data_IF_017305394146
#
_entry.id   IF_017305394146
#
_cell.length_a   1.000
_cell.length_b   1.000
_cell.length_c   1.000
_cell.angle_alpha   90.00
_cell.angle_beta   90.00
_cell.angle_gamma   90.00
#
_symmetry.space_group_name_H-M   'P 1'
#
loop_
_entity.id
_entity.type
_entity.pdbx_description
1 polymer ?
#
# COMPACT_ATOMS: atom_id res chain seq x y z
N UNK A 1 -12.05 1.09 -29.12
CA UNK A 1 -12.02 1.84 -27.54
C UNK A 1 -10.91 1.17 -26.74
N UNK A 2 -10.71 0.08 -26.48
CA UNK A 2 -9.59 0.07 -26.11
C UNK A 2 -7.79 -0.01 -26.09
N UNK A 3 -8.38 0.45 -27.81
CA UNK A 3 -6.87 1.34 -28.43
C UNK A 3 -6.62 2.63 -27.73
N UNK A 4 -7.80 3.49 -27.52
CA UNK A 4 -7.86 4.61 -27.16
C UNK A 4 -7.01 4.45 -25.68
N UNK A 5 -7.77 3.99 -24.90
CA UNK A 5 -7.50 3.58 -23.43
C UNK A 5 -6.29 3.39 -23.22
N UNK A 6 -5.46 2.58 -23.82
CA UNK A 6 -4.22 2.14 -23.67
C UNK A 6 -3.12 3.79 -23.89
N UNK A 7 -3.79 4.25 -24.76
CA UNK A 7 -2.58 5.34 -25.15
C UNK A 7 -3.10 6.49 -23.78
N UNK A 8 -3.71 6.45 -23.18
CA UNK A 8 -4.10 7.43 -21.74
C UNK A 8 -4.06 7.36 -20.77
N UNK A 9 -3.67 5.86 -20.06
CA UNK A 9 -2.66 5.41 -18.63
C UNK A 9 -2.04 6.20 -18.70
N UNK A 10 -1.67 7.01 -17.38
CA UNK A 10 -0.37 7.30 -16.78
C UNK A 10 0.53 6.45 -15.99
N UNK A 11 1.05 6.91 -15.59
CA UNK A 11 2.40 5.73 -14.55
C UNK A 11 1.66 5.29 -13.51
N UNK A 12 0.85 6.53 -13.22
CA UNK A 12 0.12 5.84 -11.43
C UNK A 12 -0.99 5.39 -11.50
N UNK A 13 -1.75 5.21 -12.75
CA UNK A 13 -2.58 4.20 -13.14
C UNK A 13 -2.27 2.53 -13.20
N UNK A 14 -1.06 2.64 -14.23
CA UNK A 14 -0.45 1.23 -14.49
C UNK A 14 -0.04 0.84 -13.07
N UNK A 15 0.90 1.78 -12.25
CA UNK A 15 0.99 1.14 -10.82
C UNK A 15 -0.34 0.82 -10.26
N UNK A 16 -1.44 1.16 -10.44
CA UNK A 16 -2.52 0.88 -9.37
C UNK A 16 -2.91 -0.35 -10.10
N UNK A 17 -3.05 -0.41 -11.62
CA UNK A 17 -3.49 -2.03 -12.14
C UNK A 17 -2.50 -2.76 -11.65
N UNK A 18 -1.00 -2.39 -11.62
CA UNK A 18 0.21 -3.56 -11.05
C UNK A 18 -0.03 -3.94 -10.08
N UNK A 19 -0.70 -3.00 -9.13
CA UNK A 19 -0.86 -3.27 -7.50
C UNK A 19 -2.02 -4.54 -7.69
N UNK A 20 -3.57 -4.70 -8.11
CA UNK A 20 -4.55 -5.17 -8.91
C UNK A 20 -4.35 -6.14 -9.41
N UNK A 21 -3.78 -6.40 -9.64
CA UNK A 21 -2.61 -7.48 -11.16
C UNK A 21 -1.99 -8.53 -9.86
N UNK A 22 -1.45 -7.56 -9.09
CA UNK A 22 -0.59 -8.53 -8.22
C UNK A 22 -0.66 -9.64 -7.14
N UNK A 23 -0.37 -10.43 -6.24
CA UNK A 23 -1.13 -11.03 -5.09
C UNK A 23 -2.13 -12.67 -5.82
N UNK A 24 -2.42 -13.23 -6.73
CA UNK A 24 -3.12 -13.47 -7.74
C UNK A 24 -4.32 -13.00 -7.94
N UNK A 25 -4.26 -11.65 -8.29
CA UNK A 25 -5.46 -10.28 -8.49
C UNK A 25 -6.65 -10.35 -7.13
N UNK A 26 -5.75 -10.74 -5.94
CA UNK A 26 -6.88 -10.29 -5.06
C UNK A 26 -7.21 -9.01 -4.51
N UNK A 27 -8.45 -8.47 -4.37
CA UNK A 27 -9.12 -7.00 -4.51
C UNK A 27 -8.42 -6.26 -3.17
N UNK A 28 -8.22 -5.07 -2.89
CA UNK A 28 -7.49 -4.07 -2.17
C UNK A 28 -8.90 -3.34 -1.39
N UNK A 29 -9.13 -3.94 -0.14
CA UNK A 29 -10.10 -3.13 0.75
C UNK A 29 -9.97 -2.32 1.24
N UNK A 30 -11.05 -1.24 0.53
CA UNK A 30 -11.48 0.37 1.36
C UNK A 30 -10.05 1.31 0.44
N UNK A 31 -11.04 2.41 0.60
CA UNK A 31 -10.06 3.40 0.04
C UNK A 31 -8.67 3.71 1.27
N UNK A 32 -8.25 3.41 2.25
CA UNK A 32 -7.43 3.72 2.94
C UNK A 32 -6.14 2.22 2.85
N UNK A 33 -6.52 1.35 2.49
CA UNK A 33 -5.25 0.18 2.30
C UNK A 33 -5.00 0.66 0.79
N UNK A 34 -5.87 0.88 -0.08
CA UNK A 34 -5.65 1.23 -1.64
C UNK A 34 -4.49 2.14 -1.39
N UNK A 35 -4.53 3.45 -0.40
CA UNK A 35 -3.89 4.94 -0.34
C UNK A 35 -2.66 4.95 0.20
N UNK A 36 -2.52 3.52 0.95
CA UNK A 36 -1.56 2.81 1.95
C UNK A 36 -0.18 1.81 1.25
N UNK A 37 -1.14 0.99 0.27
CA UNK A 37 -0.55 0.18 -0.46
C UNK A 37 0.47 0.93 -1.80
N UNK A 38 -0.43 1.69 -2.48
CA UNK A 38 0.13 2.85 -3.30
C UNK A 38 1.49 3.82 -2.75
N UNK A 39 1.12 4.26 -1.64
CA UNK A 39 2.29 5.14 -0.99
C UNK A 39 2.98 4.04 -0.80
N UNK A 40 3.36 3.37 -0.25
CA UNK A 40 4.47 2.20 0.08
C UNK A 40 5.03 1.96 -1.39
N UNK A 41 4.79 1.61 -2.00
CA UNK A 41 5.39 1.06 -3.61
C UNK A 41 5.89 2.49 -4.11
N UNK A 42 5.45 3.67 -4.15
CA UNK A 42 5.86 4.93 -4.53
C UNK A 42 7.04 5.55 -4.08
N UNK A 43 7.10 5.31 -2.71
CA UNK A 43 8.10 5.30 -1.59
C UNK A 43 9.74 4.31 -1.91
N UNK A 44 9.31 3.42 -2.41
CA UNK A 44 10.01 2.67 -2.60
C UNK A 44 10.75 2.99 -4.32
N UNK A 45 9.71 2.97 -5.31
CA UNK A 45 10.00 3.65 -6.73
C UNK A 45 9.96 4.77 -7.03
N UNK A 46 11.15 5.53 -6.42
CA UNK A 46 11.13 7.18 -6.26
C UNK A 46 10.99 7.71 -7.32
N UNK A 47 10.73 7.30 -8.72
CA UNK A 47 11.02 7.55 -10.20
C UNK A 47 8.99 8.06 -10.12
N UNK A 48 8.10 7.45 -9.20
CA UNK A 48 6.83 7.72 -9.22
C UNK A 48 6.46 8.85 -8.02
N UNK A 49 7.55 8.97 -7.22
CA UNK A 49 6.70 9.71 -6.26
C UNK A 49 6.24 11.18 -6.49
N UNK A 50 6.32 11.59 -7.27
CA UNK A 50 6.55 13.15 -7.52
C UNK A 50 5.17 13.33 -8.26
N UNK A 51 4.59 12.13 -9.05
CA UNK A 51 3.64 11.90 -9.76
C UNK A 51 2.23 11.97 -8.84
N UNK A 52 2.51 11.14 -7.49
CA UNK A 52 1.90 10.56 -6.56
C UNK A 52 1.08 11.70 -5.46
N UNK A 53 1.78 12.34 -5.39
CA UNK A 53 2.00 13.64 -4.66
C UNK A 53 1.29 13.65 -3.11
N UNK A 54 1.77 12.90 -2.32
CA UNK A 54 1.24 11.95 -1.10
C UNK A 54 1.38 13.43 -0.12
N UNK A 55 0.91 13.81 0.54
CA UNK A 55 0.88 14.37 1.67
C UNK A 55 0.34 14.03 3.43
N UNK A 56 0.76 14.57 4.06
CA UNK A 56 0.32 14.51 5.53
C UNK A 56 -0.92 14.72 5.64
N UNK A 57 -1.74 13.93 6.20
CA UNK A 57 -3.21 13.82 6.54
C UNK A 57 -4.06 13.37 7.90
N UNK A 58 -5.21 13.43 7.94
CA UNK A 58 -5.89 12.88 9.39
C UNK A 58 -5.24 11.03 9.43
N UNK A 59 -5.07 10.43 8.45
CA UNK A 59 -5.07 8.85 8.38
C UNK A 59 -3.48 8.52 8.01
N UNK A 60 -2.62 9.95 8.39
CA UNK A 60 -1.44 9.56 7.94
C UNK A 60 -1.16 9.62 5.99
N UNK A 61 -0.38 9.11 5.27
CA UNK A 61 -0.42 9.19 3.89
C UNK A 61 -1.17 9.37 3.52
N UNK A 62 -1.87 10.77 2.28
CA UNK A 62 -2.93 10.63 1.68
C UNK A 62 -2.38 11.64 0.41
N UNK A 63 -3.10 10.92 -0.93
CA UNK A 63 -2.80 11.84 -2.23
C UNK A 63 -4.03 11.62 -2.76
N UNK A 64 -4.44 12.41 -3.64
CA UNK A 64 -5.77 13.04 -4.20
C UNK A 64 -5.27 12.58 -5.59
N UNK A 65 -4.16 12.75 -6.01
CA UNK A 65 -3.80 12.02 -7.23
C UNK A 65 -3.67 10.72 -7.21
N UNK A 66 -3.96 9.89 -6.50
CA UNK A 66 -4.34 8.40 -6.26
C UNK A 66 -5.77 8.53 -5.95
N UNK A 67 -6.48 9.10 -5.75
CA UNK A 67 -8.24 9.26 -5.90
C UNK A 67 -8.52 8.97 -7.23
N UNK A 68 -8.10 10.31 -8.00
CA UNK A 68 -8.23 10.42 -9.28
C UNK A 68 -8.05 9.50 -10.51
N UNK A 69 -6.62 9.02 -10.09
CA UNK A 69 -6.38 8.10 -11.00
C UNK A 69 -7.53 6.66 -10.84
N UNK A 70 -7.38 6.12 -9.52
CA UNK A 70 -8.73 5.36 -9.10
C UNK A 70 -10.52 5.63 -9.65
N UNK A 71 -10.51 6.62 -9.97
CA UNK A 71 -11.69 7.06 -10.37
C UNK A 71 -12.03 7.30 -11.83
N UNK A 72 -10.86 7.40 -12.50
CA UNK A 72 -10.55 7.22 -13.97
C UNK A 72 -10.34 5.75 -14.15
N UNK A 73 -9.77 4.94 -13.59
CA UNK A 73 -10.03 3.30 -14.06
C UNK A 73 -11.27 2.62 -13.38
N UNK A 74 -11.96 3.10 -12.34
CA UNK A 74 -13.59 2.92 -12.34
C UNK A 74 -14.48 3.02 -13.91
N UNK A 75 -14.09 5.01 -14.31
CA UNK A 75 -14.89 4.93 -15.24
C UNK A 75 -14.58 4.35 -16.75
N UNK A 76 -13.94 3.78 -16.98
CA UNK A 76 -12.95 2.72 -18.15
C UNK A 76 -13.39 1.56 -17.28
N UNK A 77 -13.75 1.03 -17.07
CA UNK A 77 -13.84 -0.27 -16.05
C UNK A 77 -13.02 -1.37 -16.44
N UNK A 78 -11.67 -0.84 -16.08
CA UNK A 78 -10.62 -1.44 -15.80
C UNK A 78 -10.56 -1.85 -14.52
N UNK A 79 -10.98 -0.88 -13.45
CA UNK A 79 -11.12 -1.71 -12.07
C UNK A 79 -12.90 -1.46 -12.03
N UNK A 80 -13.27 -2.60 -11.01
CA UNK A 80 -14.35 -2.30 -10.37
C UNK A 80 -14.61 -2.52 -8.76
N UNK A 81 -15.70 -1.77 -8.38
CA UNK A 81 -16.34 -2.44 -6.36
C UNK A 81 -16.79 -3.84 -6.42
N UNK A 82 -16.16 -4.70 -6.09
CA UNK A 82 -16.97 -6.02 -5.24
C UNK A 82 -16.72 -5.93 -3.85
N UNK A 83 -18.03 -5.97 -3.01
CA UNK A 83 -17.86 -6.48 -1.89
C UNK A 83 -16.99 -5.14 -1.00
N UNK A 84 -17.28 -3.91 -1.52
CA UNK A 84 -16.09 -2.74 -0.96
C UNK A 84 -14.37 -3.00 -0.68
N UNK A 85 -14.22 -3.81 -2.14
CA UNK A 85 -13.10 -4.36 -2.61
C UNK A 85 -12.69 -3.64 -3.74
N UNK A 86 -11.87 -2.94 -4.18
CA UNK A 86 -11.18 -2.74 -5.87
C UNK A 86 -10.63 -3.90 -6.17
N UNK A 87 -11.29 -4.26 -7.25
CA UNK A 87 -10.78 -5.42 -8.02
C UNK A 87 -10.32 -5.04 -9.17
N UNK A 88 -9.43 -5.63 -10.18
CA UNK A 88 -8.78 -6.02 -11.39
C UNK A 88 -9.87 -6.37 -12.38
N UNK A 89 -11.18 -5.41 -13.58
CA UNK A 89 -11.72 -5.89 -13.98
C UNK A 89 -10.46 -6.98 -15.74
N UNK A 90 -11.19 -7.99 -16.50
CA UNK A 90 -11.03 -8.90 -17.63
C UNK A 90 -10.28 -7.95 -18.42
N UNK A 91 -10.94 -6.72 -18.80
CA UNK A 91 -10.33 -5.09 -19.62
C UNK A 91 -9.15 -4.36 -18.59
N UNK A 92 -8.91 -4.41 -17.20
CA UNK A 92 -7.85 -4.32 -16.93
C UNK A 92 -7.01 -4.73 -16.83
N UNK A 93 -6.68 -5.94 -16.61
CA UNK A 93 -6.13 -7.04 -17.31
C UNK A 93 -5.38 -6.98 -18.46
N UNK A 94 -6.23 -7.24 -19.55
CA UNK A 94 -5.77 -6.92 -20.98
C UNK A 94 -4.87 -5.59 -21.22
N UNK A 95 -5.21 -4.51 -20.62
CA UNK A 95 -4.43 -3.22 -20.50
C UNK A 95 -3.19 -3.24 -20.15
N UNK A 96 -3.45 -3.89 -18.39
CA UNK A 96 -2.26 -3.81 -18.33
C UNK A 96 -1.11 -5.20 -18.74
N UNK A 97 -1.82 -6.58 -18.89
CA UNK A 97 -0.57 -7.14 -19.95
C UNK A 97 -0.31 -6.44 -21.32
N UNK A 98 -0.85 -5.79 -21.34
CA UNK A 98 0.02 -4.52 -23.26
C UNK A 98 0.58 -3.66 -22.73
N UNK A 99 0.48 -3.12 -21.45
CA UNK A 99 1.32 -2.00 -20.98
C UNK A 99 2.69 -2.50 -19.59
N UNK A 100 2.48 -3.49 -19.46
CA UNK A 100 3.34 -3.44 -18.12
C UNK A 100 4.78 -3.37 -18.75
N UNK A 101 5.46 -3.88 -19.85
CA UNK A 101 6.41 -3.07 -20.32
C UNK A 101 7.48 -2.19 -19.98
N UNK A 102 6.58 -0.94 -19.31
CA UNK A 102 7.03 0.41 -18.80
C UNK A 102 7.27 -0.03 -17.72
N UNK A 103 6.92 -0.88 -16.64
CA UNK A 103 7.70 -1.17 -15.29
C UNK A 103 8.88 -2.24 -15.67
N UNK A 104 9.92 -2.31 -14.71
CA UNK A 104 11.34 -3.11 -15.05
C UNK A 104 10.50 -4.57 -14.08
N UNK A 105 11.11 -5.37 -14.55
CA UNK A 105 10.54 -6.78 -13.71
C UNK A 105 10.84 -6.63 -12.04
N UNK A 106 12.22 -6.10 -11.85
CA UNK A 106 12.47 -5.26 -10.30
C UNK A 106 11.39 -4.19 -9.53
N UNK A 107 11.01 -3.32 -10.64
CA UNK A 107 9.13 -2.71 -9.75
C UNK A 107 8.29 -3.49 -9.89
N UNK A 108 8.25 -4.80 -10.51
CA UNK A 108 6.46 -5.81 -10.64
C UNK A 108 7.03 -7.20 -9.75
N UNK A 109 8.30 -7.14 -9.44
CA UNK A 109 8.42 -7.62 -8.31
C UNK A 109 8.05 -7.55 -6.64
N UNK A 110 9.13 -5.59 -6.95
CA UNK A 110 8.69 -5.05 -5.76
C UNK A 110 6.92 -4.59 -5.11
N UNK A 111 6.26 -4.76 -6.56
CA UNK A 111 4.93 -4.10 -6.01
C UNK A 111 3.98 -6.18 -5.52
N UNK A 112 4.65 -7.05 -6.05
CA UNK A 112 4.08 -7.70 -5.58
C UNK A 112 4.36 -8.33 -4.44
N UNK A 113 5.53 -7.81 -3.67
CA UNK A 113 6.01 -7.92 -2.17
C UNK A 113 5.31 -7.16 -1.68
N UNK A 114 5.05 -5.78 -1.75
CA UNK A 114 4.35 -5.17 -0.86
C UNK A 114 2.88 -5.71 -1.12
N UNK A 115 2.31 -5.97 -2.15
CA UNK A 115 1.05 -6.13 -1.76
C UNK A 115 1.35 -7.70 -1.22
N UNK A 116 1.51 -8.71 -1.37
CA UNK A 116 1.17 -10.05 -0.84
C UNK A 116 1.62 -9.56 1.26
N UNK A 117 2.75 -8.63 1.38
CA UNK A 117 2.86 -8.01 2.56
C UNK A 117 1.73 -7.44 3.37
N UNK A 118 1.15 -6.25 2.68
CA UNK A 118 -0.01 -4.95 2.75
C UNK A 118 -1.33 -5.84 3.36
N UNK A 119 -1.83 -6.57 2.05
CA UNK A 119 -2.93 -7.00 1.73
C UNK A 119 -3.49 -7.46 2.89
N UNK A 120 -3.02 -8.74 3.75
CA UNK A 120 -3.78 -8.76 4.62
C UNK A 120 -3.38 -8.65 5.75
N UNK A 121 -2.77 -7.27 6.33
CA UNK A 121 -2.65 -6.37 7.57
C UNK A 121 -4.08 -6.29 7.83
N UNK A 122 -4.77 -6.10 9.18
CA UNK A 122 -5.48 -5.23 9.95
C UNK A 122 -5.47 -3.94 9.79
N UNK A 123 -6.37 -3.24 9.99
CA UNK A 123 -5.96 -1.98 9.75
C UNK A 123 -5.23 -1.12 10.71
N UNK A 124 -5.22 -1.76 11.79
CA UNK A 124 -4.29 -1.00 13.09
C UNK A 124 -3.03 -1.41 12.77
N UNK A 125 -2.40 -2.88 12.11
CA UNK A 125 -1.13 -3.33 11.98
C UNK A 125 -1.12 -2.15 10.66
N UNK A 126 -2.00 -2.34 9.18
CA UNK A 126 -1.34 -1.33 8.43
C UNK A 126 -1.11 0.32 8.88
N UNK A 127 -1.56 0.77 9.68
CA UNK A 127 -1.42 2.25 10.10
C UNK A 127 -0.63 2.41 11.10
N UNK A 128 -0.16 1.07 12.02
CA UNK A 128 1.57 1.26 13.34
C UNK A 128 2.55 1.21 12.18
N UNK A 129 2.15 0.04 11.13
CA UNK A 129 3.50 -0.05 10.24
C UNK A 129 3.64 1.52 9.73
N UNK A 130 2.83 2.19 8.95
CA UNK A 130 2.89 3.07 7.86
C UNK A 130 3.61 4.29 9.19
N UNK A 131 3.04 4.41 10.08
CA UNK A 131 3.51 5.59 11.24
C UNK A 131 4.77 5.45 11.60
N UNK A 132 5.31 3.81 11.85
CA UNK A 132 6.38 4.14 12.54
C UNK A 132 7.46 3.96 11.69
N UNK A 133 6.98 3.79 10.47
CA UNK A 133 7.91 3.68 9.13
C UNK A 133 8.34 5.17 8.44
N UNK A 134 7.05 6.07 8.79
CA UNK A 134 6.94 7.24 7.56
C UNK A 134 6.45 8.30 9.02
N UNK A 135 6.86 8.45 9.84
CA UNK A 135 6.24 9.35 11.00
C UNK A 135 6.50 11.26 10.82
N UNK A 136 6.97 11.39 9.88
CA UNK A 136 7.33 12.67 8.89
C UNK A 136 5.49 13.43 7.94
N UNK A 137 4.85 11.87 8.00
CA UNK A 137 3.08 11.93 7.87
C UNK A 137 2.17 11.72 8.18
N UNK A 138 2.63 12.21 9.50
CA UNK A 138 2.00 11.61 10.92
C UNK A 138 1.37 13.00 11.57
N UNK A 139 2.06 14.17 11.22
CA UNK A 139 2.01 15.81 11.74
C UNK A 139 0.04 16.19 11.59
N UNK A 140 -0.44 15.96 10.49
CA UNK A 140 -1.75 16.06 10.41
C UNK A 140 -2.83 15.08 11.04
N UNK A 141 -2.20 13.70 11.81
CA UNK A 141 -3.23 12.65 11.99
C UNK A 141 -3.86 12.97 13.03
N UNK A 142 -5.45 12.77 13.37
CA UNK A 142 -5.77 12.93 14.34
C UNK A 142 -6.09 12.03 15.28
N UNK A 143 -5.74 10.67 14.71
CA UNK A 143 -5.64 9.67 15.44
C UNK A 143 -3.96 8.91 15.76
N UNK A 144 -3.06 10.07 16.33
CA UNK A 144 -1.64 9.72 16.04
C UNK A 144 -1.09 9.00 17.58
N UNK A 145 -1.68 9.36 18.40
CA UNK A 145 -1.57 9.00 19.79
C UNK A 145 -2.28 7.23 19.90
N UNK A 146 -2.95 7.41 19.60
CA UNK A 146 -3.93 5.70 19.72
C UNK A 146 -3.39 4.84 19.09
N UNK A 147 -2.89 5.22 17.25
CA UNK A 147 -1.90 4.38 16.82
C UNK A 147 -0.57 4.07 17.48
N UNK A 148 -0.29 5.45 18.20
CA UNK A 148 1.35 4.77 19.13
C UNK A 148 0.83 4.01 20.12
N UNK A 149 0.00 3.93 21.07
CA UNK A 149 -0.19 3.32 22.04
C UNK A 149 -0.15 1.77 21.69
N UNK A 150 -0.67 1.42 20.67
CA UNK A 150 -0.87 0.05 19.77
C UNK A 150 0.72 -0.61 19.47
N UNK A 151 1.67 0.20 19.10
CA UNK A 151 2.75 -0.24 18.53
C UNK A 151 3.54 -1.70 18.79
N UNK A 152 3.20 -1.61 20.69
CA UNK A 152 4.03 -2.93 21.00
C UNK A 152 3.15 -4.20 20.54
N UNK A 153 1.70 -4.21 20.95
CA UNK A 153 0.94 -5.59 20.70
C UNK A 153 0.89 -5.30 19.25
N UNK A 154 0.98 -4.60 18.33
CA UNK A 154 1.12 -4.72 16.88
C UNK A 154 2.48 -5.26 16.25
N UNK A 155 3.48 -4.63 17.17
CA UNK A 155 4.65 -5.31 16.40
C UNK A 155 5.04 -6.86 17.01
N UNK A 156 4.67 -7.13 17.70
CA UNK A 156 4.17 -8.70 18.49
C UNK A 156 3.54 -9.33 16.86
N UNK A 157 2.45 -9.09 16.87
CA UNK A 157 1.36 -9.64 15.96
C UNK A 157 1.84 -9.94 15.14
N UNK A 158 2.78 -8.82 14.22
CA UNK A 158 3.09 -9.03 12.81
C UNK A 158 4.74 -9.72 12.84
N UNK A 159 5.45 -9.71 14.03
CA UNK A 159 6.73 -10.79 14.05
C UNK A 159 5.83 -12.26 14.09
N UNK A 160 4.80 -12.55 14.96
CA UNK A 160 4.37 -13.88 15.33
C UNK A 160 3.49 -14.29 13.75
N UNK A 161 3.04 -13.37 12.98
CA UNK A 161 2.75 -13.67 11.64
C UNK A 161 3.97 -14.14 10.64
N UNK A 162 4.97 -13.95 10.91
CA UNK A 162 6.03 -13.87 9.94
C UNK A 162 6.37 -12.89 8.87
N UNK A 163 5.69 -11.55 9.30
CA UNK A 163 5.41 -10.36 8.61
C UNK A 163 6.64 -9.68 8.64
N UNK A 164 7.28 -9.46 9.36
CA UNK A 164 8.70 -8.91 10.18
C UNK A 164 9.56 -9.33 10.51
N UNK A 165 10.71 -9.25 10.55
CA UNK A 165 12.07 -9.60 11.46
C UNK A 165 11.44 -8.94 12.80
N UNK A 166 12.53 -9.86 13.76
CA UNK A 166 12.17 -9.41 14.76
C UNK A 166 13.34 -7.67 15.47
N UNK A 167 14.09 -7.96 14.61
CA UNK A 167 14.81 -6.17 14.16
C UNK A 167 13.56 -5.16 13.83
N UNK A 168 12.82 -5.41 12.91
CA UNK A 168 11.64 -4.59 12.21
C UNK A 168 10.53 -4.44 12.97
N UNK A 169 10.00 -5.66 13.91
CA UNK A 169 9.23 -5.56 15.06
C UNK A 169 9.83 -4.64 16.10
N UNK A 170 11.06 -4.87 16.65
CA UNK A 170 11.44 -3.88 17.54
C UNK A 170 11.37 -2.18 17.58
N UNK A 171 11.90 -1.91 15.70
CA UNK A 171 11.46 -0.87 15.46
C UNK A 171 10.41 -0.36 15.14
N UNK A 172 9.30 -1.24 15.23
CA UNK A 172 7.99 -0.98 14.94
C UNK A 172 7.10 -0.60 16.57
N UNK A 173 7.82 -1.79 17.55
CA UNK A 173 7.30 -1.44 18.55
C UNK A 173 8.50 0.22 19.39
N UNK A 174 8.87 0.63 18.87
CA UNK A 174 9.95 1.67 19.24
C UNK A 174 10.63 1.89 20.12
N UNK A 175 11.16 0.75 20.65
CA UNK A 175 11.97 0.11 21.66
C UNK A 175 13.77 -0.60 21.10
N UNK A 176 14.38 -0.60 22.30
CA UNK A 176 15.33 -1.67 21.60
C UNK A 176 15.40 -2.81 22.04
N UNK A 177 16.22 -3.71 20.48
CA UNK A 177 15.68 -5.31 20.42
C UNK A 177 15.76 -5.71 21.75
N UNK A 178 16.54 -5.70 22.60
CA UNK A 178 16.79 -6.82 24.42
C UNK A 178 15.62 -5.84 24.58
N UNK A 179 15.32 -4.83 24.77
CA UNK A 179 13.78 -4.88 25.47
C UNK A 179 12.73 -5.70 24.77
N UNK A 180 12.51 -5.20 23.31
CA UNK A 180 11.54 -6.12 22.99
C UNK A 180 11.48 -7.79 23.02
N UNK A 181 12.94 -8.78 23.22
CA UNK A 181 12.98 -10.02 23.09
C UNK A 181 12.87 -9.82 24.44
N UNK A 182 12.34 -9.39 25.60
CA UNK A 182 11.95 -10.04 26.75
C UNK A 182 10.66 -10.10 26.79
N UNK A 183 9.95 -9.01 26.11
CA UNK A 183 8.52 -8.30 25.67
C UNK A 183 7.77 -10.06 25.17
N UNK A 184 8.59 -10.23 24.30
CA UNK A 184 7.97 -11.56 23.81
C UNK A 184 8.32 -13.07 24.03
N UNK A 185 8.77 -12.62 25.32
CA UNK A 185 9.16 -14.41 26.23
C UNK A 185 8.35 -14.18 27.17
N UNK A 186 7.27 -12.91 27.47
CA UNK A 186 6.53 -12.82 28.16
C UNK A 186 4.80 -13.54 28.22
#
# INVERSE_FOLDING_TARGET
MHKLIVKHISDLELLILALLYADNKEGIRKKLFLQKEVFRVVNFIKEMKSSADFIAHFYGPYSESVEYAVEHLLSYKLVEKNMGKYVITQSGIDVFEELKYRLSEDKLEAIEDFKVFLNDLTQKELLVFIYSSFPEFTTESGIKDEIYEERVPVAISLYRKNKVSIEKAASLAGMPLEDFIDVLGD
#
